data_IF_260773870199
#
_entry.id   IF_260773870199
#
_cell.length_a   1.000
_cell.length_b   1.000
_cell.length_c   1.000
_cell.angle_alpha   90.00
_cell.angle_beta   90.00
_cell.angle_gamma   90.00
#
_symmetry.space_group_name_H-M   'P 1'
#
loop_
_entity.id
_entity.type
_entity.pdbx_description
1 polymer ?
#
# COMPACT_ATOMS: atom_id res chain seq x y z
N UNK A 1 29.04 -14.13 5.24
CA UNK A 1 28.35 -14.32 6.50
C UNK A 1 26.97 -14.86 5.94
N UNK A 2 26.50 -15.32 6.76
CA UNK A 2 25.29 -16.20 6.73
C UNK A 2 23.80 -15.22 7.56
N UNK A 3 23.22 -14.84 6.55
CA UNK A 3 21.85 -14.20 6.94
C UNK A 3 20.72 -14.84 7.67
N UNK A 4 20.68 -14.72 8.92
CA UNK A 4 19.71 -15.34 9.71
C UNK A 4 18.40 -15.39 9.10
N UNK A 5 17.89 -16.45 9.00
CA UNK A 5 16.56 -17.10 7.95
C UNK A 5 15.40 -16.12 8.62
N UNK A 6 15.71 -16.27 10.19
CA UNK A 6 14.57 -15.15 10.79
C UNK A 6 14.42 -13.72 10.52
N UNK A 7 15.45 -13.37 10.52
CA UNK A 7 15.79 -11.82 10.34
C UNK A 7 15.20 -11.35 8.81
N UNK A 8 15.64 -12.37 8.17
CA UNK A 8 14.74 -12.15 6.41
C UNK A 8 12.72 -12.49 6.65
N UNK A 9 13.00 -13.23 7.47
CA UNK A 9 11.08 -13.12 7.30
C UNK A 9 11.11 -11.79 8.23
N UNK A 10 11.27 -11.45 9.57
CA UNK A 10 11.39 -10.66 10.02
C UNK A 10 11.03 -9.30 8.95
N UNK A 11 12.19 -8.88 8.25
CA UNK A 11 12.13 -7.84 7.50
C UNK A 11 11.21 -7.95 6.37
N UNK A 12 10.78 -9.16 5.65
CA UNK A 12 9.66 -9.48 4.46
C UNK A 12 8.39 -8.78 5.23
N UNK A 13 8.17 -9.38 6.55
CA UNK A 13 6.91 -9.05 7.49
C UNK A 13 6.60 -7.62 7.49
N UNK A 14 7.45 -6.82 7.74
CA UNK A 14 7.17 -5.37 8.19
C UNK A 14 7.67 -4.21 6.33
N UNK A 15 8.19 -5.46 5.61
CA UNK A 15 8.13 -4.02 4.26
C UNK A 15 7.48 -4.83 3.30
N UNK A 16 7.43 -6.21 2.87
CA UNK A 16 6.11 -6.96 2.11
C UNK A 16 7.00 -7.25 0.62
N UNK A 17 8.59 -6.76 1.02
CA UNK A 17 9.81 -6.86 -0.04
C UNK A 17 9.75 -8.35 -0.21
N UNK A 18 10.05 -8.97 -1.86
CA UNK A 18 9.86 -10.23 -1.58
C UNK A 18 11.29 -10.62 -1.00
N UNK A 19 11.88 -11.85 -1.33
CA UNK A 19 12.82 -12.67 -0.64
C UNK A 19 14.45 -12.26 -0.89
N UNK A 20 14.46 -12.22 -2.23
CA UNK A 20 15.46 -11.73 -2.69
C UNK A 20 16.17 -10.26 -2.81
N UNK A 21 14.96 -9.10 -2.77
CA UNK A 21 15.26 -8.02 -2.29
C UNK A 21 15.38 -7.81 -0.96
N UNK A 22 15.10 -8.48 -0.09
CA UNK A 22 15.44 -8.35 1.15
C UNK A 22 16.99 -9.11 1.68
N UNK A 23 17.10 -10.17 1.05
CA UNK A 23 18.84 -10.83 1.21
C UNK A 23 19.74 -9.94 0.86
N UNK A 24 19.46 -9.35 -0.49
CA UNK A 24 20.11 -8.50 -0.82
C UNK A 24 20.29 -6.65 0.10
N UNK A 25 19.48 -6.35 0.53
CA UNK A 25 18.83 -5.06 1.59
C UNK A 25 20.03 -6.13 2.87
N UNK A 26 19.46 -6.59 3.63
CA UNK A 26 20.71 -6.88 4.51
C UNK A 26 22.16 -7.53 4.37
N UNK A 27 22.16 -7.95 3.34
CA UNK A 27 23.84 -7.99 2.56
C UNK A 27 24.81 -6.17 2.40
N UNK A 28 23.40 -5.76 1.83
CA UNK A 28 23.82 -4.25 1.83
C UNK A 28 24.34 -3.53 3.13
N UNK A 29 23.31 -4.32 4.07
CA UNK A 29 22.92 -3.30 5.44
C UNK A 29 24.00 -4.01 6.38
N UNK A 30 24.99 -5.03 6.05
CA UNK A 30 25.52 -5.76 7.00
C UNK A 30 25.21 -6.50 7.99
N UNK A 31 23.66 -6.88 7.40
CA UNK A 31 23.18 -7.33 8.50
C UNK A 31 21.99 -6.68 9.49
N UNK A 32 22.11 -5.28 9.24
CA UNK A 32 21.65 -4.43 10.08
C UNK A 32 20.08 -4.12 9.76
N UNK A 33 18.84 -4.61 10.51
CA UNK A 33 17.57 -4.52 10.35
C UNK A 33 17.23 -3.52 9.60
N UNK A 34 17.31 -2.24 10.35
CA UNK A 34 16.97 -0.95 9.89
C UNK A 34 17.44 -0.36 8.99
N UNK A 35 18.54 0.09 8.93
CA UNK A 35 19.31 -0.03 7.82
C UNK A 35 18.53 -0.87 6.01
N UNK A 36 18.17 -2.38 6.39
CA UNK A 36 17.94 -3.09 5.42
C UNK A 36 16.27 -2.62 4.77
N UNK A 37 15.75 -1.80 6.01
CA UNK A 37 14.24 -1.23 5.71
C UNK A 37 14.53 0.39 4.94
N UNK A 38 15.40 0.86 5.25
CA UNK A 38 15.63 2.07 4.53
C UNK A 38 16.31 1.74 3.38
N UNK A 39 17.29 0.81 3.15
CA UNK A 39 17.30 0.32 1.48
C UNK A 39 15.93 -0.05 0.80
N UNK A 40 15.32 -1.07 1.52
CA UNK A 40 13.96 -1.63 0.54
C UNK A 40 13.00 -0.39 0.60
N UNK A 41 13.08 0.54 1.51
CA UNK A 41 11.97 1.67 0.83
C UNK A 41 12.37 2.21 -0.02
N UNK A 42 13.88 2.99 -0.08
CA UNK A 42 14.22 3.66 -1.15
C UNK A 42 13.86 3.17 -2.69
N UNK A 43 14.38 1.54 -2.45
CA UNK A 43 14.63 0.71 -3.62
C UNK A 43 13.01 0.80 -4.38
N UNK A 44 12.35 0.60 -3.11
CA UNK A 44 10.77 0.78 -3.21
C UNK A 44 9.95 1.89 -4.07
N UNK A 45 10.35 3.37 -3.76
CA UNK A 45 10.53 4.10 -4.13
C UNK A 45 10.74 4.28 -5.47
N UNK A 46 12.02 3.84 -5.98
CA UNK A 46 12.73 3.72 -7.16
C UNK A 46 11.94 3.24 -7.86
N UNK A 47 11.05 1.64 -7.60
CA UNK A 47 10.43 0.90 -8.61
C UNK A 47 9.06 1.70 -9.14
N UNK A 48 8.49 2.43 -7.85
CA UNK A 48 7.11 2.81 -8.17
C UNK A 48 7.24 4.06 -9.13
N UNK A 49 8.24 5.34 -8.76
CA UNK A 49 9.09 5.90 -10.09
C UNK A 49 8.85 5.62 -11.37
N UNK A 50 9.41 3.95 -11.38
CA UNK A 50 9.67 3.35 -13.04
C UNK A 50 7.97 3.21 -13.35
N UNK A 51 7.67 2.53 -12.71
CA UNK A 51 5.79 2.66 -12.78
C UNK A 51 5.42 3.53 -13.50
N UNK A 52 5.61 4.92 -12.91
CA UNK A 52 4.88 6.05 -13.55
C UNK A 52 4.27 6.01 -14.32
N UNK A 53 5.01 5.44 -15.68
CA UNK A 53 4.03 5.83 -16.81
C UNK A 53 3.12 5.01 -17.21
N UNK A 54 3.06 3.89 -16.55
CA UNK A 54 1.95 2.71 -16.54
C UNK A 54 0.51 3.19 -16.54
N UNK A 55 -0.02 2.20 -17.53
CA UNK A 55 -1.89 2.74 -16.67
C UNK A 55 -2.32 1.96 -16.17
N UNK A 56 -2.48 2.37 -14.88
CA UNK A 56 -3.97 1.95 -13.63
C UNK A 56 -4.78 1.74 -14.11
N UNK A 57 -6.06 1.29 -14.85
CA UNK A 57 -7.23 1.71 -15.22
C UNK A 57 -8.03 0.37 -14.60
N UNK A 58 -7.56 -0.86 -13.87
CA UNK A 58 -7.96 -2.07 -12.98
C UNK A 58 -7.88 -1.27 -11.37
N UNK A 59 -8.85 -1.91 -10.70
CA UNK A 59 -8.60 -1.49 -9.42
C UNK A 59 -10.26 -1.94 -8.92
N UNK A 60 -10.44 -1.14 -7.16
CA UNK A 60 -11.58 -1.93 -6.31
C UNK A 60 -12.02 -0.49 -6.23
N UNK A 61 -13.41 0.01 -5.93
CA UNK A 61 -14.12 1.16 -5.23
C UNK A 61 -14.42 0.33 -3.39
N UNK A 62 -14.56 0.92 -2.66
CA UNK A 62 -14.97 0.56 -1.71
C UNK A 62 -15.94 1.84 -0.92
N UNK A 63 -16.89 1.39 -0.33
CA UNK A 63 -17.83 2.51 0.57
C UNK A 63 -17.87 2.00 1.97
N UNK A 64 -17.39 3.09 2.83
CA UNK A 64 -17.42 2.48 4.37
C UNK A 64 -18.38 3.92 4.92
N UNK A 65 -18.98 3.80 5.66
CA UNK A 65 -20.06 4.85 6.59
C UNK A 65 -19.80 3.94 8.65
N UNK A 66 -19.57 5.07 8.92
CA UNK A 66 -18.91 4.83 10.45
C UNK A 66 -19.45 6.15 11.25
N UNK A 67 -20.65 6.37 11.73
CA UNK A 67 -21.36 7.11 12.52
C UNK A 67 -22.05 8.16 11.57
N UNK A 68 -21.42 9.81 11.81
CA UNK A 68 -21.91 10.83 10.56
C UNK A 68 -21.35 10.58 9.53
N UNK A 69 -19.73 9.86 9.11
CA UNK A 69 -19.16 9.78 7.70
C UNK A 69 -19.60 8.80 7.18
N UNK A 70 -19.52 8.76 5.78
CA UNK A 70 -19.39 7.85 4.94
C UNK A 70 -17.71 8.26 4.10
N UNK A 71 -16.95 7.05 3.34
CA UNK A 71 -16.23 7.30 2.74
C UNK A 71 -16.30 6.61 1.27
N UNK A 72 -16.01 7.22 0.09
CA UNK A 72 -15.55 6.50 -1.25
C UNK A 72 -14.66 6.45 -1.39
N UNK A 73 -13.77 5.41 -1.73
CA UNK A 73 -12.61 5.13 -2.33
C UNK A 73 -12.43 4.01 -3.68
N UNK A 74 -11.49 4.83 -4.44
CA UNK A 74 -11.41 4.39 -5.33
C UNK A 74 -10.04 4.09 -5.35
N UNK A 75 -9.45 2.93 -6.06
CA UNK A 75 -8.14 2.49 -5.42
C UNK A 75 -7.68 1.12 -7.08
N UNK A 76 -6.73 2.44 -7.54
CA UNK A 76 -6.46 1.33 -8.98
C UNK A 76 -4.96 0.89 -8.80
N UNK A 77 -4.89 -0.17 -9.65
CA UNK A 77 -4.21 -0.94 -10.22
C UNK A 77 -3.91 -1.41 -11.74
N UNK A 78 -2.62 -1.76 -12.19
CA UNK A 78 -2.73 -2.07 -13.75
C UNK A 78 -3.64 -3.38 -14.70
N UNK A 79 -3.75 -4.43 -13.30
CA UNK A 79 -4.36 -5.56 -13.76
C UNK A 79 -5.30 -6.15 -12.44
N UNK A 80 -6.38 -6.92 -12.78
CA UNK A 80 -7.71 -7.42 -12.48
C UNK A 80 -7.13 -8.52 -11.46
N UNK A 81 -5.60 -9.08 -11.83
CA UNK A 81 -5.18 -10.11 -10.88
C UNK A 81 -4.51 -9.76 -9.50
N UNK A 82 -3.95 -7.97 -9.84
CA UNK A 82 -3.45 -7.55 -8.70
C UNK A 82 -4.96 -6.75 -7.84
N UNK A 83 -5.82 -6.46 -8.70
CA UNK A 83 -6.90 -6.07 -7.64
C UNK A 83 -7.67 -7.12 -6.88
N UNK A 84 -7.51 -8.22 -7.39
CA UNK A 84 -8.34 -9.53 -6.24
C UNK A 84 -7.37 -9.54 -5.61
N UNK A 85 -6.18 -9.77 -5.32
CA UNK A 85 -5.02 -9.87 -4.39
C UNK A 85 -5.44 -9.65 -3.21
N UNK A 86 -4.95 -10.48 -2.28
CA UNK A 86 -5.52 -10.54 -0.62
C UNK A 86 -3.92 -9.09 -0.62
N UNK A 87 -3.33 -8.70 -0.73
CA UNK A 87 -2.60 -7.41 -0.31
C UNK A 87 -2.80 -6.31 -1.17
N UNK A 88 -3.77 -6.50 -2.34
CA UNK A 88 -4.76 -5.18 -2.88
C UNK A 88 -5.56 -4.59 -1.49
N UNK A 89 -6.25 -5.72 -1.32
CA UNK A 89 -7.61 -6.02 -0.38
C UNK A 89 -7.37 -5.62 0.58
N UNK A 90 -6.05 -5.51 1.14
CA UNK A 90 -5.17 -4.99 2.61
C UNK A 90 -4.98 -3.48 2.31
N UNK A 91 -4.58 -3.08 0.98
CA UNK A 91 -4.27 -1.95 1.33
C UNK A 91 -5.47 -0.92 0.96
N UNK A 92 -6.43 -1.40 0.61
CA UNK A 92 -7.48 -0.59 0.08
C UNK A 92 -8.42 -0.58 1.08
N UNK A 93 -8.66 -1.60 2.22
CA UNK A 93 -8.86 -1.55 3.59
C UNK A 93 -8.25 -0.12 4.87
N UNK A 94 -6.68 -0.36 4.32
CA UNK A 94 -6.24 0.61 5.19
C UNK A 94 -6.64 2.10 4.49
N UNK A 95 -6.16 2.44 3.13
CA UNK A 95 -6.58 3.52 2.46
C UNK A 95 -7.71 4.12 3.14
N UNK A 96 -9.16 3.27 3.13
CA UNK A 96 -10.47 3.81 3.73
C UNK A 96 -10.08 3.72 4.84
N UNK A 97 -9.18 3.14 5.39
CA UNK A 97 -9.72 4.09 7.54
C UNK A 97 -8.68 5.13 8.00
N UNK A 98 -7.65 5.39 6.60
CA UNK A 98 -6.87 6.45 6.66
C UNK A 98 -7.96 7.66 6.25
N UNK A 99 -8.52 7.76 5.20
CA UNK A 99 -9.37 8.55 4.64
C UNK A 99 -10.39 8.51 5.90
N UNK A 100 -11.42 7.91 6.24
CA UNK A 100 -12.13 8.17 7.11
C UNK A 100 -11.72 8.71 8.50
N UNK A 101 -10.45 8.77 8.81
CA UNK A 101 -9.94 9.50 10.53
C UNK A 101 -9.43 10.77 9.65
N UNK A 102 -9.76 11.43 8.34
CA UNK A 102 -8.82 12.86 8.17
C UNK A 102 -7.70 12.39 7.58
N UNK A 103 -6.99 11.31 6.97
CA UNK A 103 -5.47 11.45 7.34
C UNK A 103 -4.88 11.06 5.66
N UNK A 104 -3.86 11.84 5.65
CA UNK A 104 -3.44 11.89 3.83
C UNK A 104 -2.95 10.30 3.50
N UNK A 105 -3.15 10.15 2.65
CA UNK A 105 -3.04 8.76 1.86
C UNK A 105 -1.02 9.35 0.88
N UNK A 106 -0.39 9.19 1.77
CA UNK A 106 0.95 9.66 1.15
C UNK A 106 1.42 9.37 -0.42
N UNK A 107 2.29 9.36 -0.94
CA UNK A 107 2.75 8.52 -1.97
C UNK A 107 3.85 7.81 -1.97
N UNK A 108 4.54 7.64 -0.78
CA UNK A 108 5.64 6.81 0.35
C UNK A 108 4.40 5.53 0.40
N UNK A 109 3.50 5.71 0.99
CA UNK A 109 2.46 4.35 1.24
C UNK A 109 2.17 3.55 -0.10
N UNK A 110 1.87 4.32 -1.26
CA UNK A 110 1.11 4.11 -2.27
C UNK A 110 2.87 3.23 -3.22
N UNK A 111 4.02 3.73 -3.19
CA UNK A 111 4.82 3.35 -3.52
C UNK A 111 5.83 2.06 -1.95
N UNK A 112 5.46 1.88 -1.70
CA UNK A 112 5.41 0.60 -1.02
C UNK A 112 4.64 -0.36 -1.19
N UNK A 113 3.67 -0.06 -1.75
CA UNK A 113 2.51 -1.13 -1.94
C UNK A 113 2.23 -1.34 -3.27
N UNK A 114 3.55 -0.36 -4.47
CA UNK A 114 4.13 -0.99 -5.54
C UNK A 114 4.92 -1.54 -5.85
N UNK A 115 5.86 -1.63 -4.68
CA UNK A 115 7.37 -2.24 -4.66
C UNK A 115 6.59 -3.78 -4.03
N UNK A 116 5.32 -3.78 -3.22
CA UNK A 116 5.26 -5.06 -2.87
C UNK A 116 4.08 -5.89 -3.69
N UNK A 117 3.48 -5.27 -4.24
CA UNK A 117 2.64 -5.86 -5.35
C UNK A 117 3.00 -6.24 -6.43
N UNK A 118 4.28 -4.95 -6.96
CA UNK A 118 5.02 -4.94 -8.01
C UNK A 118 4.20 -4.63 -9.36
N UNK A 119 3.26 -3.30 -8.97
CA UNK A 119 2.36 -3.00 -10.19
C UNK A 119 2.46 -2.11 -10.08
N UNK A 120 2.11 -0.85 -11.22
CA UNK A 120 1.71 0.74 -9.88
C UNK A 120 0.16 0.90 -9.08
N UNK A 121 0.12 1.41 -7.96
CA UNK A 121 -1.26 1.28 -7.33
C UNK A 121 -1.80 3.27 -7.53
N UNK A 122 -2.56 3.25 -7.74
CA UNK A 122 -3.33 4.84 -7.69
C UNK A 122 -4.36 5.05 -6.70
N UNK A 123 -4.54 5.74 -6.19
CA UNK A 123 -5.65 6.31 -5.26
C UNK A 123 -6.27 7.68 -6.16
N UNK A 124 -7.14 6.81 -6.90
CA UNK A 124 -7.77 7.74 -7.75
C UNK A 124 -8.67 8.57 -7.33
N UNK A 125 -9.63 8.37 -6.35
CA UNK A 125 -10.57 9.32 -6.09
C UNK A 125 -10.94 9.00 -4.22
N UNK A 126 -11.14 9.58 -3.52
CA UNK A 126 -11.19 9.63 -2.80
C UNK A 126 -12.30 10.46 -1.73
N UNK A 127 -13.83 10.40 -1.20
CA UNK A 127 -14.32 11.48 -1.75
C UNK A 127 -15.41 10.95 0.05
N UNK A 128 -15.11 11.99 0.89
CA UNK A 128 -15.76 11.81 2.24
C UNK A 128 -16.85 12.96 2.54
N UNK A 129 -18.08 12.09 3.22
CA UNK A 129 -19.41 13.07 2.60
C UNK A 129 -19.80 12.71 4.39
N UNK A 130 -20.44 13.61 4.97
CA UNK A 130 -20.47 13.97 6.34
C UNK A 130 -21.82 14.68 6.58
N UNK A 131 -22.84 13.72 7.00
CA UNK A 131 -24.11 14.23 7.63
C UNK A 131 -24.56 15.07 8.76
N UNK A 132 -25.42 15.54 8.65
CA UNK A 132 -26.26 16.84 9.56
C UNK A 132 -27.58 16.42 10.23
N UNK A 133 -27.53 15.81 11.25
CA UNK A 133 -28.70 15.52 12.17
C UNK A 133 -29.66 14.23 11.77
N UNK A 134 -30.77 14.10 10.77
CA UNK A 134 -31.19 12.98 10.94
C UNK A 134 -31.34 12.01 9.49
N UNK A 135 -30.51 12.59 8.81
CA UNK A 135 -30.20 12.13 7.54
C UNK A 135 -29.53 10.31 7.93
N UNK A 136 -29.86 9.53 6.55
CA UNK A 136 -29.20 8.13 6.07
C UNK A 136 -28.06 8.38 5.51
N UNK A 137 -27.07 7.32 5.51
CA UNK A 137 -26.84 7.04 4.28
C UNK A 137 -27.46 5.70 3.72
N UNK A 138 -27.41 5.70 2.60
CA UNK A 138 -28.07 4.56 1.67
C UNK A 138 -26.07 3.87 0.78
N UNK A 139 -26.02 2.62 0.94
CA UNK A 139 -24.83 2.35 0.52
C UNK A 139 -25.30 0.35 -0.61
#
# INVERSE_FOLDING_TARGET
MSIDIKLISEVRDLTGAGIVDVKNALAEANGDKEKSIEILRKKGIAKAAKRAGKVAAEGLTAVKVAGSKAVIVELNSETDFAAKSDKFKALLAEVVEKVLAGQTVTEETLGEATASIGEKMVLRRATVVEKSGSEVFGA
#
